data_IF_954212897048
#
_entry.id   IF_954212897048
#
_cell.length_a   1.000
_cell.length_b   1.000
_cell.length_c   1.000
_cell.angle_alpha   90.00
_cell.angle_beta   90.00
_cell.angle_gamma   90.00
#
_symmetry.space_group_name_H-M   'P 1'
#
loop_
_entity.id
_entity.type
_entity.pdbx_description
1 polymer ?
#
# COMPACT_ATOMS: atom_id res chain seq x y z
N UNK A 1 3.43 6.62 -9.49
CA UNK A 1 2.39 6.44 -8.77
C UNK A 1 1.20 5.38 -9.09
N UNK A 2 1.28 5.63 -10.47
CA UNK A 2 0.18 4.46 -11.37
C UNK A 2 0.67 3.19 -11.19
N UNK A 3 1.66 2.99 -11.62
CA UNK A 3 2.95 1.79 -12.09
C UNK A 3 3.04 1.03 -10.66
N UNK A 4 3.19 1.93 -9.54
CA UNK A 4 3.12 1.06 -7.98
C UNK A 4 1.98 0.82 -8.01
N UNK A 5 0.74 1.40 -7.86
CA UNK A 5 -0.39 0.88 -7.67
C UNK A 5 -0.83 -0.50 -8.46
N UNK A 6 -0.49 -0.31 -9.81
CA UNK A 6 -1.10 -1.78 -10.68
C UNK A 6 -0.19 -2.70 -10.15
N UNK A 7 1.23 -2.60 -9.73
CA UNK A 7 2.02 -3.41 -8.84
C UNK A 7 0.88 -4.52 -7.45
N UNK A 8 0.73 -3.48 -6.79
CA UNK A 8 0.32 -3.95 -5.40
C UNK A 8 -1.47 -4.42 -5.66
N UNK A 9 -1.99 -4.59 -6.79
CA UNK A 9 -3.55 -5.08 -6.97
C UNK A 9 -3.32 -6.71 -7.00
N UNK A 10 -2.09 -7.02 -7.24
CA UNK A 10 -1.96 -8.51 -7.58
C UNK A 10 -1.26 -9.37 -6.03
N UNK A 11 -1.69 -8.56 -5.18
CA UNK A 11 -1.41 -9.01 -3.33
C UNK A 11 -3.00 -8.98 -2.87
N UNK A 12 -2.93 -9.98 -1.99
CA UNK A 12 -3.92 -10.21 -1.08
C UNK A 12 -5.06 -9.26 -0.29
N UNK A 13 -4.35 -8.36 0.04
CA UNK A 13 -4.49 -7.33 0.59
C UNK A 13 -5.38 -6.07 0.06
N UNK A 14 -4.61 -6.14 -1.18
CA UNK A 14 -4.79 -4.75 -1.92
C UNK A 14 -6.21 -5.82 -2.71
N UNK A 15 -6.52 -6.92 -3.17
CA UNK A 15 -7.09 -7.63 -3.83
C UNK A 15 -8.20 -7.25 -3.13
N UNK A 16 -8.27 -7.69 -1.95
CA UNK A 16 -9.52 -7.45 -1.10
C UNK A 16 -10.39 -5.87 -0.64
N UNK A 17 -9.15 -4.98 -0.85
CA UNK A 17 -9.64 -3.61 -0.89
C UNK A 17 -10.43 -3.37 -2.61
N UNK A 18 -9.82 -3.89 -3.50
CA UNK A 18 -10.16 -4.04 -5.58
C UNK A 18 -11.67 -4.49 -4.57
N UNK A 19 -12.16 -5.65 -4.42
CA UNK A 19 -13.43 -6.58 -4.07
C UNK A 19 -14.33 -5.47 -3.55
N UNK A 20 -13.83 -4.64 -2.49
CA UNK A 20 -14.72 -3.65 -1.60
C UNK A 20 -14.62 -2.51 -1.88
N UNK A 21 -14.25 -1.83 -2.69
CA UNK A 21 -14.43 -1.13 -3.28
C UNK A 21 -15.46 -0.84 -4.87
N UNK A 22 -15.24 -2.21 -4.95
CA UNK A 22 -16.07 -2.62 -6.42
C UNK A 22 -17.39 -2.96 -5.93
N UNK A 23 -17.67 -3.75 -4.34
CA UNK A 23 -19.00 -3.41 -3.90
C UNK A 23 -19.77 -2.30 -3.41
N UNK A 24 -18.93 -1.56 -3.30
CA UNK A 24 -19.21 -0.32 -2.45
C UNK A 24 -19.83 0.42 -3.82
N UNK A 25 -19.03 0.14 -5.25
CA UNK A 25 -19.95 1.36 -6.54
C UNK A 25 -21.01 0.70 -6.79
N UNK A 26 -21.13 -0.42 -6.67
CA UNK A 26 -22.22 -1.32 -7.04
C UNK A 26 -23.47 -1.33 -5.76
N UNK A 27 -23.31 -1.21 -5.22
CA UNK A 27 -24.16 -0.88 -3.76
C UNK A 27 -25.34 0.02 -3.89
N UNK A 28 -26.24 -0.24 -3.83
CA UNK A 28 -27.67 0.61 -3.77
C UNK A 28 -28.08 0.90 -2.01
N UNK A 29 -28.36 2.34 -1.92
CA UNK A 29 -28.37 2.76 -0.96
C UNK A 29 -29.74 2.45 -0.18
N UNK A 30 -31.05 2.19 -1.01
CA UNK A 30 -32.46 1.88 -0.96
C UNK A 30 -32.22 0.69 -0.27
N UNK A 31 -31.54 -0.45 0.58
CA UNK A 31 -31.73 -1.48 1.40
C UNK A 31 -32.31 -0.83 2.86
N UNK A 32 -33.90 -1.52 3.22
CA UNK A 32 -34.35 -1.18 3.84
C UNK A 32 -34.17 -1.12 5.10
N UNK A 33 -33.37 -2.32 5.48
CA UNK A 33 -32.64 -2.58 6.93
C UNK A 33 -31.55 -1.32 6.96
N UNK A 34 -30.93 -0.42 6.29
CA UNK A 34 -30.24 0.55 6.57
C UNK A 34 -30.45 1.80 7.00
N UNK A 35 -31.97 1.93 6.64
CA UNK A 35 -32.39 3.24 7.40
C UNK A 35 -32.43 3.92 8.49
N UNK A 36 -31.62 2.67 9.45
CA UNK A 36 -30.82 3.35 10.72
C UNK A 36 -29.47 4.25 10.98
N UNK A 37 -29.20 4.61 8.98
CA UNK A 37 -27.70 5.16 9.25
C UNK A 37 -28.53 6.62 9.85
N UNK A 38 -30.13 6.96 9.09
CA UNK A 38 -30.10 8.65 8.90
C UNK A 38 -30.52 8.56 10.21
N UNK A 39 -30.90 7.98 11.12
CA UNK A 39 -31.27 8.08 12.52
C UNK A 39 -30.48 8.26 13.41
N UNK A 40 -29.13 7.76 13.05
CA UNK A 40 -28.24 7.77 13.79
C UNK A 40 -27.01 8.90 13.64
N UNK A 41 -26.64 9.22 12.77
CA UNK A 41 -25.57 10.01 12.06
C UNK A 41 -26.32 11.08 11.72
N UNK A 42 -25.99 12.35 12.50
CA UNK A 42 -26.32 13.80 12.38
C UNK A 42 -26.58 14.35 10.74
N UNK A 43 -27.52 14.31 10.40
CA UNK A 43 -27.51 15.38 8.76
C UNK A 43 -27.31 16.70 8.76
N UNK A 44 -25.79 16.83 9.62
CA UNK A 44 -25.18 17.97 9.18
C UNK A 44 -25.27 18.47 7.38
N UNK A 45 -25.40 19.53 6.77
CA UNK A 45 -25.78 19.61 5.33
C UNK A 45 -25.39 19.08 4.44
N UNK A 46 -23.33 18.78 4.56
CA UNK A 46 -22.88 18.32 3.37
C UNK A 46 -21.98 16.99 3.94
N UNK A 47 -21.44 17.18 4.76
CA UNK A 47 -20.28 15.64 5.31
C UNK A 47 -21.58 14.79 6.26
N UNK A 48 -22.57 15.17 6.68
CA UNK A 48 -23.49 13.92 7.88
C UNK A 48 -24.37 13.59 6.43
N UNK A 49 -24.62 14.00 5.12
CA UNK A 49 -24.78 13.04 4.00
C UNK A 49 -24.54 12.53 3.34
N UNK A 50 -22.98 12.97 3.10
CA UNK A 50 -21.53 11.75 2.63
C UNK A 50 -21.81 10.81 3.58
N UNK A 51 -21.52 10.50 4.82
CA UNK A 51 -21.34 9.63 5.32
C UNK A 51 -22.77 8.85 6.06
N UNK A 52 -23.75 9.29 5.94
CA UNK A 52 -25.35 8.59 5.93
C UNK A 52 -24.64 7.44 4.38
N UNK A 53 -24.53 8.03 3.47
CA UNK A 53 -24.75 7.33 1.81
C UNK A 53 -23.44 5.97 2.22
N UNK A 54 -22.63 6.66 3.18
CA UNK A 54 -21.22 5.56 2.98
C UNK A 54 -22.07 4.35 3.88
N UNK A 55 -22.75 4.66 5.10
CA UNK A 55 -23.13 3.90 6.21
C UNK A 55 -23.97 3.07 5.32
N UNK A 56 -24.82 3.41 4.61
CA UNK A 56 -25.96 2.68 3.70
C UNK A 56 -25.79 1.69 2.63
N UNK A 57 -24.40 1.82 1.95
CA UNK A 57 -23.63 1.13 1.18
C UNK A 57 -23.20 0.02 1.97
N UNK A 58 -21.87 0.80 3.10
CA UNK A 58 -20.99 -0.57 4.07
C UNK A 58 -22.40 -1.50 4.76
N UNK A 59 -23.97 -0.96 5.09
CA UNK A 59 -24.75 -1.83 5.47
C UNK A 59 -25.03 -2.64 4.34
N UNK A 60 -25.52 -2.13 3.02
CA UNK A 60 -25.99 -3.22 2.15
C UNK A 60 -24.67 -3.89 1.75
N UNK A 61 -23.31 -3.76 2.04
CA UNK A 61 -22.36 -4.81 1.56
C UNK A 61 -22.62 -6.01 2.65
N UNK A 62 -22.17 -5.63 4.04
CA UNK A 62 -22.39 -6.13 5.26
C UNK A 62 -23.71 -6.77 5.46
N UNK A 63 -24.92 -6.92 4.75
CA UNK A 63 -26.22 -7.43 4.60
C UNK A 63 -26.48 -8.54 3.54
N UNK A 64 -25.76 -8.41 2.75
CA UNK A 64 -26.31 -8.51 1.35
C UNK A 64 -24.99 -9.31 0.34
N UNK A 65 -23.29 -9.10 0.82
CA UNK A 65 -22.88 -9.60 0.30
C UNK A 65 -21.92 -10.73 0.95
N UNK A 66 -22.63 -12.04 0.45
CA UNK A 66 -21.75 -13.52 1.12
C UNK A 66 -20.15 -13.25 0.87
N UNK A 67 -19.73 -13.06 -0.11
CA UNK A 67 -18.81 -13.94 -0.76
C UNK A 67 -17.35 -12.82 0.13
N UNK A 68 -17.54 -11.99 -0.06
CA UNK A 68 -16.04 -10.93 1.10
C UNK A 68 -16.37 -11.61 2.07
N UNK A 69 -17.64 -11.37 2.43
CA UNK A 69 -17.69 -11.14 3.99
C UNK A 69 -17.78 -12.43 5.19
N UNK A 70 -18.07 -13.76 3.70
CA UNK A 70 -17.66 -14.89 4.08
C UNK A 70 -16.24 -15.48 4.88
N UNK A 71 -15.23 -14.62 4.30
CA UNK A 71 -13.72 -14.39 4.80
C UNK A 71 -13.65 -14.12 5.71
N UNK A 72 -14.57 -13.34 6.51
CA UNK A 72 -14.04 -13.19 7.98
C UNK A 72 -14.74 -14.33 8.72
N UNK A 73 -15.27 -15.45 8.36
CA UNK A 73 -15.61 -16.94 9.27
C UNK A 73 -14.74 -17.63 9.62
N UNK A 74 -13.34 -17.65 8.73
CA UNK A 74 -12.67 -18.38 9.47
C UNK A 74 -12.28 -18.30 11.26
N UNK A 75 -12.45 -18.75 11.92
CA UNK A 75 -12.54 -18.52 13.50
C UNK A 75 -10.91 -18.71 13.84
N UNK A 76 -10.14 -18.30 12.75
CA UNK A 76 -8.82 -18.65 13.23
C UNK A 76 -7.78 -17.44 12.43
N UNK A 77 -8.51 -16.14 11.43
CA UNK A 77 -7.98 -15.15 10.95
C UNK A 77 -9.13 -14.77 10.53
N UNK A 78 -8.37 -13.46 11.61
CA UNK A 78 -9.65 -12.01 11.71
C UNK A 78 -9.13 -10.88 10.69
N UNK A 79 -8.02 -11.37 9.93
CA UNK A 79 -7.27 -10.86 8.88
C UNK A 79 -8.40 -9.97 7.73
N UNK A 80 -9.34 -10.38 7.35
CA UNK A 80 -10.63 -9.77 6.42
C UNK A 80 -11.11 -8.57 6.75
N UNK A 81 -11.23 -8.91 8.61
CA UNK A 81 -12.27 -8.30 9.26
C UNK A 81 -11.38 -6.68 9.95
N UNK A 82 -9.85 -7.05 9.78
CA UNK A 82 -9.29 -5.96 9.85
C UNK A 82 -9.02 -4.74 8.72
N UNK A 83 -9.01 -5.76 7.93
CA UNK A 83 -8.61 -5.12 6.20
C UNK A 83 -9.76 -4.24 5.79
N UNK A 84 -11.12 -4.71 6.36
CA UNK A 84 -12.48 -4.25 6.29
C UNK A 84 -12.12 -3.01 7.54
N UNK A 85 -11.89 -3.15 7.75
CA UNK A 85 -11.61 -2.02 9.24
C UNK A 85 -11.05 -0.67 8.77
N UNK A 86 -9.92 -1.08 9.07
CA UNK A 86 -8.79 -0.13 7.93
C UNK A 86 -9.38 0.27 6.57
N UNK A 87 -10.09 -0.26 5.82
CA UNK A 87 -10.57 0.21 4.29
C UNK A 87 -11.51 1.32 5.01
N UNK A 88 -12.87 0.85 5.63
CA UNK A 88 -13.68 1.67 6.25
C UNK A 88 -13.47 3.15 6.77
N UNK A 89 -12.46 2.65 7.59
CA UNK A 89 -11.98 4.16 8.09
C UNK A 89 -10.90 5.48 7.22
N UNK A 90 -10.44 4.87 6.32
CA UNK A 90 -9.99 5.23 5.52
C UNK A 90 -11.25 6.15 4.40
N UNK A 91 -12.22 5.20 4.13
CA UNK A 91 -13.31 6.11 3.87
C UNK A 91 -14.15 7.34 4.69
N UNK A 92 -14.01 6.69 5.71
CA UNK A 92 -14.88 7.71 6.53
C UNK A 92 -13.73 8.60 6.35
N UNK A 93 -12.62 9.09 6.79
CA UNK A 93 -11.86 9.78 6.90
C UNK A 93 -11.54 11.23 5.82
N UNK A 94 -11.84 10.65 4.57
CA UNK A 94 -11.87 11.19 3.42
C UNK A 94 -12.93 12.06 3.30
N UNK A 95 -14.20 11.71 4.07
CA UNK A 95 -15.33 12.64 4.07
C UNK A 95 -15.45 13.28 5.30
N UNK A 96 -14.96 13.04 7.06
CA UNK A 96 -15.04 13.58 8.02
C UNK A 96 -13.90 13.88 8.26
N UNK A 97 -13.71 14.84 9.38
CA UNK A 97 -13.06 14.72 10.43
C UNK A 97 -13.40 14.40 12.04
N UNK A 98 -14.84 15.13 11.89
CA UNK A 98 -15.66 15.22 13.24
C UNK A 98 -15.74 13.67 13.85
N UNK A 99 -14.93 13.03 14.80
CA UNK A 99 -14.62 11.92 15.68
C UNK A 99 -16.23 11.47 16.36
N UNK A 100 -17.13 12.60 16.66
CA UNK A 100 -18.55 12.29 16.98
C UNK A 100 -19.48 11.70 15.98
N UNK A 101 -19.48 12.08 14.78
CA UNK A 101 -20.03 11.55 13.43
C UNK A 101 -19.72 10.20 13.18
N UNK A 102 -17.83 10.54 13.62
CA UNK A 102 -17.47 8.78 12.79
C UNK A 102 -17.91 7.85 13.89
N UNK A 103 -17.78 8.22 15.82
CA UNK A 103 -18.35 6.68 16.94
C UNK A 103 -19.68 6.51 15.96
N UNK A 104 -20.83 7.55 15.89
CA UNK A 104 -22.13 7.23 15.88
C UNK A 104 -22.28 6.30 14.09
N UNK A 105 -21.39 6.35 13.33
CA UNK A 105 -21.27 5.57 11.87
C UNK A 105 -20.91 4.62 12.33
N UNK A 106 -20.30 3.91 13.17
CA UNK A 106 -19.16 2.80 13.78
C UNK A 106 -20.52 2.17 14.55
N UNK A 107 -20.79 2.72 15.41
CA UNK A 107 -22.27 2.24 16.33
C UNK A 107 -23.40 1.65 15.60
N UNK A 108 -23.63 2.21 14.70
CA UNK A 108 -24.59 1.80 14.19
C UNK A 108 -23.46 0.57 13.13
N UNK A 109 -23.14 0.84 12.50
CA UNK A 109 -22.56 -0.79 11.47
C UNK A 109 -22.68 -2.05 12.33
N UNK A 110 -21.39 -1.64 14.03
CA UNK A 110 -21.68 -3.03 14.68
C UNK A 110 -22.83 -3.21 14.87
N UNK A 111 -24.18 -2.58 14.78
CA UNK A 111 -25.73 -2.90 15.20
C UNK A 111 -26.04 -4.34 14.00
N UNK A 112 -25.37 -3.96 12.60
CA UNK A 112 -25.72 -4.93 11.34
C UNK A 112 -25.15 -5.85 11.47
N UNK A 113 -23.72 -5.97 11.37
CA UNK A 113 -22.84 -6.60 11.71
C UNK A 113 -23.15 -7.99 13.11
N UNK A 114 -23.49 -7.28 13.80
CA UNK A 114 -24.80 -7.99 14.85
C UNK A 114 -25.57 -8.70 14.52
N UNK A 115 -26.69 -8.40 13.40
CA UNK A 115 -27.82 -8.78 12.79
C UNK A 115 -27.43 -9.74 11.88
N UNK A 116 -26.51 -10.12 10.97
CA UNK A 116 -26.03 -11.21 10.64
C UNK A 116 -25.24 -12.38 11.30
N UNK A 117 -25.44 -12.60 12.40
CA UNK A 117 -24.63 -13.76 13.48
C UNK A 117 -23.89 -14.90 12.94
N UNK A 118 -24.54 -15.37 12.00
CA UNK A 118 -23.72 -16.95 11.06
C UNK A 118 -22.61 -16.53 10.54
N UNK A 119 -22.50 -15.09 9.88
CA UNK A 119 -21.39 -14.98 9.04
C UNK A 119 -20.71 -13.67 9.72
N UNK A 120 -20.85 -12.77 10.64
CA UNK A 120 -19.92 -12.21 11.02
C UNK A 120 -19.96 -11.89 12.33
N UNK A 121 -20.42 -12.67 13.03
CA UNK A 121 -19.87 -12.88 14.89
C UNK A 121 -18.45 -12.70 15.20
N UNK A 122 -17.28 -13.12 14.33
CA UNK A 122 -15.96 -12.64 15.10
C UNK A 122 -15.62 -11.43 14.33
N UNK A 123 -16.66 -10.66 13.06
CA UNK A 123 -15.52 -9.35 12.94
C UNK A 123 -16.68 -8.19 13.34
N UNK A 124 -15.35 -7.46 14.35
CA UNK A 124 -15.58 -6.27 14.72
C UNK A 124 -15.09 -5.31 14.03
N UNK A 125 -15.75 -4.28 13.63
CA UNK A 125 -14.90 -3.14 12.55
C UNK A 125 -14.89 -1.67 13.67
N UNK A 126 -13.22 -1.73 13.57
CA UNK A 126 -12.81 -0.90 14.61
C UNK A 126 -12.63 0.25 13.77
N UNK A 127 -13.34 1.21 15.07
CA UNK A 127 -13.43 2.49 15.09
C UNK A 127 -11.22 3.05 15.51
N UNK A 128 -11.09 3.36 14.69
CA UNK A 128 -9.70 3.73 15.76
C UNK A 128 -9.51 4.81 15.78
N UNK A 129 -10.56 5.49 16.15
CA UNK A 129 -10.68 7.17 16.74
C UNK A 129 -9.19 8.07 17.10
N UNK A 130 -8.69 8.11 15.94
CA UNK A 130 -7.57 9.09 15.65
C UNK A 130 -7.70 10.25 14.69
N UNK A 131 -7.15 10.96 14.86
CA UNK A 131 -7.46 12.03 13.47
C UNK A 131 -6.50 11.45 12.40
N UNK A 132 -6.35 12.13 11.01
CA UNK A 132 -6.09 11.80 10.02
C UNK A 132 -4.56 11.65 9.71
N UNK A 133 -3.39 12.31 10.32
CA UNK A 133 -2.34 11.98 9.98
C UNK A 133 -1.81 10.95 10.70
N UNK A 134 -2.47 10.52 12.16
CA UNK A 134 -1.68 9.65 12.72
C UNK A 134 -2.51 7.91 11.96
N UNK A 135 -3.83 8.37 11.55
CA UNK A 135 -4.28 7.24 10.70
C UNK A 135 -3.32 6.69 9.31
N UNK A 136 -2.56 7.81 8.97
CA UNK A 136 -1.79 7.56 7.77
C UNK A 136 -0.84 6.89 7.76
N UNK A 137 -0.11 7.50 8.83
CA UNK A 137 0.85 6.41 9.44
C UNK A 137 0.66 5.32 9.67
N UNK A 138 -0.40 4.97 10.65
CA UNK A 138 -0.68 3.33 11.35
C UNK A 138 -0.92 2.69 9.87
N UNK A 139 -1.65 3.09 8.78
CA UNK A 139 -2.37 2.65 7.78
C UNK A 139 -1.09 2.15 6.69
N UNK A 140 -0.29 3.17 6.61
CA UNK A 140 1.04 2.79 5.72
C UNK A 140 1.74 1.47 6.19
N UNK A 141 1.82 1.62 7.53
CA UNK A 141 2.82 0.82 8.22
C UNK A 141 2.07 -0.71 8.58
N UNK A 142 0.58 -0.77 8.65
CA UNK A 142 -0.32 -1.96 8.43
C UNK A 142 -0.44 -2.43 6.36
N UNK A 143 -0.54 -1.47 5.92
CA UNK A 143 -0.40 -2.34 4.39
C UNK A 143 0.68 -2.87 4.23
N UNK A 144 2.26 -2.35 4.71
CA UNK A 144 3.04 -2.60 3.85
C UNK A 144 3.38 -4.43 4.98
N UNK A 145 2.93 -4.43 6.72
CA UNK A 145 3.01 -5.46 7.14
C UNK A 145 2.64 -6.67 6.27
N UNK A 146 1.00 -6.35 6.15
CA UNK A 146 0.17 -7.00 5.77
C UNK A 146 0.92 -7.93 4.17
N UNK A 147 1.46 -7.04 3.48
CA UNK A 147 1.32 -7.07 2.03
C UNK A 147 3.11 -8.11 1.60
N UNK A 148 4.19 -7.79 2.99
CA UNK A 148 5.84 -8.03 2.52
C UNK A 148 5.43 -9.59 2.05
N UNK A 149 4.88 -10.53 2.90
CA UNK A 149 5.25 -11.68 2.45
C UNK A 149 4.26 -12.40 1.11
N UNK A 150 3.73 -11.63 0.97
CA UNK A 150 2.95 -11.86 -0.29
C UNK A 150 4.26 -11.02 -1.50
N UNK A 151 4.29 -10.07 -1.36
CA UNK A 151 5.50 -9.26 -2.31
C UNK A 151 6.78 -10.38 -2.53
N UNK A 152 7.67 -10.74 -1.06
CA UNK A 152 9.00 -11.50 -0.97
C UNK A 152 8.24 -12.63 -1.51
N UNK A 153 7.44 -13.09 -1.80
CA UNK A 153 7.32 -14.61 -2.67
C UNK A 153 7.22 -14.22 -4.12
N UNK A 154 6.86 -13.20 -4.49
CA UNK A 154 6.97 -12.56 -6.16
C UNK A 154 8.24 -12.24 -6.08
N UNK A 155 8.90 -11.45 -5.46
CA UNK A 155 10.65 -11.32 -5.16
C UNK A 155 11.12 -12.21 -5.65
N UNK A 156 10.84 -13.10 -4.63
CA UNK A 156 11.81 -15.15 -5.00
C UNK A 156 11.18 -15.36 -5.94
N UNK A 157 10.20 -15.27 -6.76
CA UNK A 157 9.71 -15.53 -8.47
C UNK A 157 10.84 -15.39 -9.17
N UNK A 158 12.01 -14.24 -9.40
CA UNK A 158 13.10 -13.48 -9.88
C UNK A 158 12.38 -13.37 -11.17
N UNK A 159 11.29 -12.56 -10.93
CA UNK A 159 10.49 -11.85 -12.06
C UNK A 159 11.29 -10.36 -12.46
N UNK A 160 12.09 -10.49 -13.43
CA UNK A 160 12.81 -9.54 -13.94
C UNK A 160 12.48 -7.94 -13.75
N UNK A 161 10.77 -8.23 -14.56
CA UNK A 161 9.91 -6.70 -14.60
C UNK A 161 9.18 -6.49 -12.65
N UNK A 162 8.96 -7.38 -11.89
CA UNK A 162 8.27 -6.83 -11.31
C UNK A 162 9.14 -6.86 -9.67
N UNK A 163 10.37 -7.84 -9.68
CA UNK A 163 11.50 -7.91 -8.65
C UNK A 163 11.81 -6.30 -8.54
N UNK A 164 12.11 -5.51 -9.16
CA UNK A 164 12.59 -3.82 -8.66
C UNK A 164 11.77 -2.95 -8.39
N UNK A 165 9.90 -3.19 -8.81
CA UNK A 165 9.37 -2.52 -8.25
C UNK A 165 9.17 -2.80 -6.90
N UNK A 166 8.80 -4.33 -6.62
CA UNK A 166 9.03 -4.31 -5.65
C UNK A 166 9.79 -4.23 -4.22
N UNK A 167 11.34 -4.46 -4.22
CA UNK A 167 12.08 -3.77 -3.83
C UNK A 167 12.08 -2.10 -3.81
N UNK A 168 12.30 -1.76 -4.83
CA UNK A 168 11.39 -0.19 -4.71
C UNK A 168 10.61 0.17 -3.37
N UNK A 169 9.36 -0.42 -3.30
CA UNK A 169 8.43 -0.13 -2.29
C UNK A 169 9.22 -0.80 -0.68
N UNK A 170 9.73 -1.76 -0.93
CA UNK A 170 10.23 -2.24 0.24
C UNK A 170 11.38 -0.97 0.85
N UNK A 171 12.57 -0.77 -0.15
CA UNK A 171 13.07 0.44 0.43
C UNK A 171 12.34 2.10 0.57
N UNK A 172 11.28 2.43 0.21
CA UNK A 172 10.62 3.15 0.63
C UNK A 172 9.95 2.69 1.99
N UNK A 173 9.12 1.72 2.24
CA UNK A 173 8.34 2.05 3.50
C UNK A 173 9.78 1.72 4.59
N UNK A 174 10.89 1.19 4.36
CA UNK A 174 12.12 0.94 5.31
C UNK A 174 12.44 2.86 5.36
N UNK A 175 12.97 3.42 4.42
CA UNK A 175 12.81 4.79 4.82
C UNK A 175 11.11 6.33 5.58
N UNK A 176 10.07 5.35 5.19
CA UNK A 176 8.86 6.01 6.32
C UNK A 176 9.08 5.14 7.20
N UNK A 177 9.58 4.08 7.93
CA UNK A 177 8.76 3.56 9.29
C UNK A 177 10.69 4.89 10.18
N UNK A 178 11.37 4.57 9.23
CA UNK A 178 12.71 5.82 9.92
C UNK A 178 12.56 6.90 10.09
N UNK A 179 11.45 7.87 9.09
CA UNK A 179 11.23 9.19 9.31
C UNK A 179 10.26 9.03 10.78
N UNK A 180 9.22 8.21 10.41
CA UNK A 180 8.06 8.88 11.69
C UNK A 180 8.22 7.79 12.92
N UNK A 181 9.25 7.07 13.40
CA UNK A 181 9.65 6.13 14.20
C UNK A 181 9.66 7.36 15.77
N UNK A 182 10.78 7.91 15.52
CA UNK A 182 10.61 8.94 16.72
C UNK A 182 9.52 9.93 16.92
N UNK A 183 8.76 10.18 15.99
CA UNK A 183 7.52 10.94 16.38
C UNK A 183 6.23 10.18 17.24
N UNK A 184 6.88 8.76 17.18
CA UNK A 184 5.82 8.04 18.17
C UNK A 184 6.44 7.18 18.80
N UNK A 185 7.36 7.67 20.17
CA UNK A 185 7.72 6.55 20.99
C UNK A 185 7.51 5.81 22.68
N UNK A 186 6.25 6.13 22.71
CA UNK A 186 5.39 5.82 23.91
C UNK A 186 3.78 4.89 23.41
N UNK A 187 3.75 4.39 24.29
CA UNK A 187 3.02 3.09 24.45
C UNK A 187 1.66 3.91 24.13
N UNK A 188 1.48 5.08 24.46
CA UNK A 188 0.52 5.91 24.06
C UNK A 188 0.02 6.45 22.92
N UNK A 189 0.74 6.11 22.11
CA UNK A 189 1.29 6.96 20.57
C UNK A 189 0.01 6.20 19.92
N UNK A 190 -0.63 6.29 19.18
CA UNK A 190 -1.71 5.89 18.38
C UNK A 190 -1.25 4.58 17.36
N UNK A 191 0.44 4.82 16.86
CA UNK A 191 0.57 3.51 16.03
C UNK A 191 1.56 3.22 16.52
N UNK A 192 2.40 3.47 17.92
CA UNK A 192 3.14 2.73 18.61
C UNK A 192 3.53 1.16 18.02
N UNK A 193 2.03 -0.18 18.39
CA UNK A 193 1.94 -1.38 17.90
C UNK A 193 2.79 -1.46 16.95
N UNK A 194 2.19 -0.63 15.67
CA UNK A 194 2.42 -0.90 14.15
C UNK A 194 4.00 -0.71 14.12
N UNK A 195 4.80 0.12 14.56
CA UNK A 195 5.94 0.46 14.69
C UNK A 195 6.77 -0.78 15.24
N UNK A 196 6.48 -1.48 16.61
CA UNK A 196 7.08 -2.31 17.10
C UNK A 196 6.91 -3.27 16.10
N UNK A 197 5.79 -3.85 15.64
CA UNK A 197 5.76 -5.04 14.55
C UNK A 197 6.23 -5.20 13.41
N UNK A 198 6.43 -3.62 13.11
CA UNK A 198 7.58 -3.69 11.44
C UNK A 198 8.60 -3.60 11.80
N UNK A 199 9.14 -3.19 13.26
CA UNK A 199 10.75 -3.43 13.70
C UNK A 199 10.82 -4.69 14.14
N UNK A 200 10.22 -5.39 14.81
CA UNK A 200 10.56 -6.93 14.90
C UNK A 200 10.49 -7.69 13.62
N UNK A 201 10.06 -7.37 12.41
CA UNK A 201 9.51 -8.37 11.29
C UNK A 201 10.76 -7.95 10.42
N UNK A 202 11.43 -6.51 10.66
CA UNK A 202 12.26 -6.21 9.56
C UNK A 202 13.42 -5.73 10.06
N UNK A 203 13.81 -6.01 11.46
CA UNK A 203 15.11 -5.89 12.18
C UNK A 203 15.89 -7.81 12.11
N UNK A 204 14.73 -8.92 11.92
CA UNK A 204 14.95 -9.59 11.76
C UNK A 204 16.31 -9.90 10.80
N UNK A 205 17.18 -10.87 10.91
CA UNK A 205 18.64 -11.33 10.44
C UNK A 205 17.79 -11.97 8.74
N UNK A 206 17.59 -12.85 8.99
CA UNK A 206 17.03 -13.66 7.74
C UNK A 206 15.86 -12.65 7.19
N UNK A 207 15.07 -11.93 7.40
CA UNK A 207 14.63 -11.08 6.52
C UNK A 207 15.13 -10.11 5.81
N UNK A 208 16.43 -9.54 6.05
CA UNK A 208 17.26 -8.60 6.07
C UNK A 208 18.30 -9.21 5.11
N UNK A 209 18.44 -10.26 5.28
CA UNK A 209 19.37 -10.78 4.40
C UNK A 209 19.23 -11.12 2.82
N UNK A 210 17.30 -12.07 3.15
CA UNK A 210 16.51 -11.83 1.76
C UNK A 210 16.57 -10.76 0.78
N UNK A 211 16.41 -9.68 1.69
CA UNK A 211 16.30 -8.48 1.08
C UNK A 211 17.81 -7.57 0.56
N UNK A 212 18.49 -7.76 0.88
CA UNK A 212 19.60 -7.88 0.67
C UNK A 212 20.57 -8.47 -0.42
N UNK A 213 19.75 -10.00 -0.84
CA UNK A 213 20.37 -10.37 -1.65
C UNK A 213 19.46 -10.04 -2.45
N UNK A 214 18.44 -10.26 -2.64
CA UNK A 214 17.32 -10.04 -3.81
C UNK A 214 17.03 -8.79 -4.16
N UNK A 215 17.13 -7.81 -3.56
CA UNK A 215 17.19 -6.26 -3.72
C UNK A 215 18.32 -5.82 -4.43
N UNK A 216 19.78 -6.55 -3.98
CA UNK A 216 20.85 -5.88 -4.53
C UNK A 216 21.12 -4.45 -3.56
N UNK A 217 20.53 -4.65 -2.70
CA UNK A 217 20.58 -3.67 -1.10
C UNK A 217 21.82 -4.12 -0.03
N UNK A 218 22.06 -2.68 0.58
CA UNK A 218 22.89 -2.53 1.35
C UNK A 218 22.86 -1.52 2.28
N UNK A 219 23.02 -2.10 3.74
CA UNK A 219 22.38 -0.92 4.43
C UNK A 219 23.38 0.46 4.29
N UNK A 220 22.41 1.14 5.30
CA UNK A 220 23.03 3.09 5.17
C UNK A 220 22.18 3.28 6.50
N UNK A 221 23.11 4.59 6.71
CA UNK A 221 23.04 5.31 7.83
C UNK A 221 21.68 5.82 7.02
N UNK A 222 20.70 6.11 7.82
CA UNK A 222 19.21 6.79 7.92
C UNK A 222 19.32 8.47 7.66
N UNK A 223 19.22 9.43 7.13
CA UNK A 223 19.29 11.24 7.26
C UNK A 223 18.20 11.59 8.52
N UNK A 224 17.47 10.51 8.73
CA UNK A 224 16.16 10.94 9.79
C UNK A 224 15.84 9.66 10.71
N UNK A 225 15.74 9.91 11.95
CA UNK A 225 15.56 8.46 12.74
C UNK A 225 16.67 8.21 13.81
N UNK A 226 17.02 8.08 14.71
CA UNK A 226 18.09 6.90 15.03
C UNK A 226 18.71 6.03 14.16
N UNK A 227 20.02 5.67 14.52
CA UNK A 227 20.11 4.24 13.92
C UNK A 227 21.24 3.37 14.67
N UNK A 228 20.18 3.15 15.66
CA UNK A 228 20.53 2.46 16.97
C UNK A 228 20.70 0.84 16.55
N UNK A 229 21.76 -0.15 16.98
CA UNK A 229 22.04 -1.10 16.50
C UNK A 229 20.83 -2.21 17.18
N UNK A 230 20.65 -2.91 16.19
CA UNK A 230 19.21 -3.75 16.11
C UNK A 230 17.83 -3.27 15.80
N UNK A 231 17.91 -1.72 15.27
CA UNK A 231 16.97 -1.06 14.12
C UNK A 231 16.28 -1.72 12.66
N UNK A 232 15.59 -1.16 12.27
CA UNK A 232 15.75 -1.55 10.92
C UNK A 232 16.46 0.00 10.11
N UNK A 233 17.52 -1.46 9.29
CA UNK A 233 18.39 -0.11 8.78
C UNK A 233 17.45 0.82 7.52
N UNK A 234 18.56 2.19 6.84
CA UNK A 234 18.02 2.03 5.81
C UNK A 234 18.91 1.74 4.80
N UNK A 235 18.40 1.69 3.52
CA UNK A 235 18.70 0.45 2.22
C UNK A 235 18.99 1.17 1.08
N UNK A 236 20.83 1.23 0.77
CA UNK A 236 20.76 1.95 -0.16
C UNK A 236 21.55 0.59 -1.71
N UNK A 237 21.49 0.86 -2.73
CA UNK A 237 21.42 -0.01 -3.90
C UNK A 237 23.01 -0.77 -3.90
N UNK A 238 23.24 -1.77 -4.30
CA UNK A 238 24.55 -2.19 -4.20
C UNK A 238 25.28 -2.44 -5.75
N UNK A 239 26.17 -1.27 -5.93
CA UNK A 239 26.58 -0.40 -7.06
C UNK A 239 26.74 1.01 -6.77
N UNK A 240 27.68 1.08 -8.50
CA UNK A 240 28.59 2.43 -8.57
C UNK A 240 27.34 3.19 -8.76
N UNK A 241 27.44 4.28 -7.88
CA UNK A 241 26.94 5.99 -7.98
C UNK A 241 26.84 6.60 -8.55
N UNK A 242 27.38 5.75 -10.03
CA UNK A 242 27.83 6.80 -10.85
C UNK A 242 26.99 6.46 -12.09
N UNK A 243 26.09 5.14 -11.57
CA UNK A 243 24.84 4.66 -12.90
C UNK A 243 24.00 5.57 -12.12
N UNK A 244 23.88 5.66 -10.91
CA UNK A 244 22.02 5.94 -10.22
C UNK A 244 22.25 7.43 -10.93
N UNK A 245 23.65 8.42 -10.72
CA UNK A 245 23.19 9.57 -11.16
C UNK A 245 23.16 9.94 -12.99
N UNK A 246 23.78 8.43 -13.87
CA UNK A 246 23.11 8.70 -15.19
C UNK A 246 21.77 8.02 -15.26
N UNK A 247 21.16 7.36 -14.73
CA UNK A 247 20.23 6.78 -14.96
C UNK A 247 18.74 6.75 -13.74
N UNK A 248 19.12 7.75 -12.95
CA UNK A 248 18.15 8.01 -11.69
C UNK A 248 17.47 6.71 -10.84
N UNK A 249 16.96 6.64 -10.14
CA UNK A 249 16.28 5.47 -9.16
C UNK A 249 14.89 4.67 -9.70
N UNK A 250 14.34 5.63 -11.07
CA UNK A 250 13.15 5.33 -11.28
C UNK A 250 13.66 4.72 -12.88
N UNK A 251 12.64 3.57 -12.75
CA UNK A 251 12.59 2.38 -14.07
C UNK A 251 12.15 3.30 -15.40
N UNK A 252 10.94 4.49 -15.28
CA UNK A 252 11.07 5.15 -16.06
C UNK A 252 12.35 6.60 -16.42
N UNK A 253 13.17 6.80 -15.70
CA UNK A 253 14.28 7.25 -16.24
C UNK A 253 15.07 6.40 -17.14
N UNK A 254 14.97 4.99 -16.57
CA UNK A 254 16.02 4.00 -17.23
C UNK A 254 15.54 3.66 -18.42
N UNK A 255 14.17 3.71 -19.00
CA UNK A 255 14.01 3.32 -20.01
C UNK A 255 13.62 4.48 -20.75
N UNK A 256 13.81 5.39 -20.43
CA UNK A 256 13.10 7.28 -21.25
C UNK A 256 15.31 7.07 -21.27
N UNK A 257 16.17 6.52 -21.01
CA UNK A 257 17.67 6.91 -20.84
C UNK A 257 18.17 6.19 -22.32
N UNK A 258 17.14 4.61 -22.44
CA UNK A 258 17.73 3.62 -23.02
C UNK A 258 17.00 4.08 -24.47
N UNK A 259 15.87 4.62 -24.76
CA UNK A 259 15.21 4.72 -25.33
C UNK A 259 15.98 6.40 -26.03
N UNK A 260 16.59 6.72 -25.61
CA UNK A 260 17.19 8.04 -25.79
C UNK A 260 18.72 7.74 -26.48
N UNK A 261 19.27 6.65 -25.47
CA UNK A 261 20.44 6.12 -26.34
C UNK A 261 20.53 5.05 -27.54
N UNK A 262 19.22 4.44 -27.96
CA UNK A 262 19.18 3.87 -29.08
C UNK A 262 18.72 5.44 -29.98
N UNK A 263 18.04 6.14 -29.72
CA UNK A 263 17.86 7.23 -31.06
C UNK A 263 19.41 8.05 -31.01
N UNK A 264 20.45 7.73 -30.37
CA UNK A 264 21.32 8.92 -30.50
C UNK A 264 22.80 7.84 -31.53
N UNK A 265 22.43 6.36 -31.13
CA UNK A 265 23.08 5.90 -31.87
C UNK A 265 22.90 4.70 -32.95
N UNK A 266 22.06 4.90 -32.99
CA UNK A 266 21.18 4.41 -34.67
C UNK A 266 21.76 5.19 -35.79
N UNK A 267 21.74 6.85 -35.93
CA UNK A 267 22.07 7.66 -36.80
C UNK A 267 23.86 7.74 -36.78
N UNK A 268 24.51 7.29 -35.97
CA UNK A 268 26.24 7.10 -35.69
C UNK A 268 26.55 5.98 -36.16
N UNK A 269 25.68 4.34 -36.38
CA UNK A 269 26.17 3.65 -36.62
C UNK A 269 25.45 3.68 -38.36
N UNK A 270 24.56 4.36 -38.86
CA UNK A 270 24.18 4.28 -39.91
C UNK A 270 25.18 5.17 -40.39
N UNK A 271 25.48 6.36 -40.00
CA UNK A 271 27.00 7.15 -40.43
C UNK A 271 28.27 6.33 -40.48
N UNK A 272 28.20 5.80 -39.77
CA UNK A 272 29.75 5.15 -39.88
C UNK A 272 29.45 3.58 -41.13
N UNK A 273 28.26 3.10 -41.66
CA UNK A 273 28.31 2.30 -42.12
C UNK A 273 28.25 2.73 -44.15
N UNK A 274 27.82 4.25 -43.54
CA UNK A 274 28.13 4.97 -45.02
C UNK A 274 29.00 5.41 -45.26
N UNK A 275 30.13 5.73 -44.16
CA UNK A 275 31.28 6.11 -44.59
C UNK A 275 32.50 4.97 -44.84
N UNK A 276 31.88 4.15 -44.50
CA UNK A 276 32.79 2.86 -44.70
C UNK A 276 32.55 2.48 -45.82
N UNK A 277 31.40 2.14 -46.42
CA UNK A 277 31.15 1.98 -47.84
C UNK A 277 31.38 2.95 -49.25
N UNK A 278 31.81 3.86 -48.67
CA UNK A 278 32.23 5.20 -49.54
C UNK A 278 33.90 4.95 -49.73
N UNK A 279 34.61 4.89 -48.52
CA UNK A 279 35.97 4.25 -48.38
C UNK A 279 36.39 3.05 -48.89
N UNK A 280 35.54 2.16 -48.98
CA UNK A 280 35.74 0.85 -49.87
C UNK A 280 35.25 1.12 -51.18
N UNK A 281 34.17 1.74 -51.53
CA UNK A 281 34.16 1.93 -53.13
C UNK A 281 35.39 2.88 -53.41
N UNK A 282 35.92 4.14 -52.87
CA UNK A 282 37.01 4.58 -53.59
C UNK A 282 38.53 3.94 -53.28
N UNK A 283 38.61 2.77 -52.26
CA UNK A 283 39.72 2.03 -52.71
C UNK A 283 39.60 0.90 -53.52
N UNK A 284 38.45 0.82 -54.65
CA UNK A 284 37.97 -0.40 -55.47
C UNK A 284 38.79 0.11 -56.66
N UNK A 285 39.00 1.69 -57.64
CA UNK A 285 39.15 2.45 -58.17
C UNK A 285 40.80 2.84 -58.30
#
# INVERSE_FOLDING_TARGET
MIKLYLLLKGLRFYEFYEELDKELRNSTDSEPKCVHCESNIASEPSTGKELIYLCKKVCNIIINVNGILDKCKNNTDDKPCQYMSYWLYNNVMSISNNLSLIRSLYHILRIFCNSRKPNFNNCILKNFNMDRNAFENKHILYEFLESYDDMKNKIDSHNELYTPLYCKHVKENFNFYNLIKDNCTNDTCEYSNDLRNFKKKFSNSDVLEFIYDKCDYIKTSCEQGSNEEGDVPCLREKGNSFLNLIFGNDTEDIIKVLLNVTIIFVPILAFFVILFKVIIFFLKK
#
